data_IF_492048419202
#
_entry.id   IF_492048419202
#
_cell.length_a   1.000
_cell.length_b   1.000
_cell.length_c   1.000
_cell.angle_alpha   90.00
_cell.angle_beta   90.00
_cell.angle_gamma   90.00
#
_symmetry.space_group_name_H-M   'P 1'
#
loop_
_entity.id
_entity.type
_entity.pdbx_description
1 polymer ?
#
# COMPACT_ATOMS: atom_id res chain seq x y z
N UNK A 1 11.41 10.81 -1.67
CA UNK A 1 10.21 11.06 -2.61
C UNK A 1 10.42 9.79 -3.61
N UNK A 2 9.53 8.85 -3.78
CA UNK A 2 9.41 7.74 -4.67
C UNK A 2 9.21 7.66 -5.59
N UNK A 3 10.65 7.15 -6.50
CA UNK A 3 10.25 6.97 -7.85
C UNK A 3 9.25 5.75 -8.69
N UNK A 4 8.27 6.72 -8.73
CA UNK A 4 7.08 5.94 -9.53
C UNK A 4 7.58 5.22 -11.42
N UNK A 5 7.94 3.46 -11.26
CA UNK A 5 7.66 2.78 -12.56
C UNK A 5 6.87 3.54 -13.33
N UNK A 6 7.50 4.22 -14.27
CA UNK A 6 7.06 4.96 -15.66
C UNK A 6 7.12 3.71 -16.60
N UNK A 7 6.31 2.89 -16.94
CA UNK A 7 6.26 2.07 -17.46
C UNK A 7 5.49 2.32 -18.61
N UNK A 8 6.76 2.47 -19.88
CA UNK A 8 5.72 2.45 -21.26
C UNK A 8 4.90 3.49 -21.74
N UNK A 9 4.48 3.72 -21.17
CA UNK A 9 3.45 5.15 -21.53
C UNK A 9 3.76 6.50 -22.11
N UNK A 10 5.36 6.59 -21.27
CA UNK A 10 5.72 8.38 -21.53
C UNK A 10 6.64 7.73 -23.07
N UNK A 11 7.16 6.80 -23.23
CA UNK A 11 7.95 6.79 -24.82
C UNK A 11 6.94 6.58 -26.02
N UNK A 12 7.11 7.48 -27.10
CA UNK A 12 6.10 7.26 -28.16
C UNK A 12 6.10 6.13 -29.15
N UNK A 13 5.18 5.68 -29.52
CA UNK A 13 5.22 4.31 -30.07
C UNK A 13 5.72 4.47 -31.24
N UNK A 14 6.66 3.53 -31.58
CA UNK A 14 7.51 3.53 -33.56
C UNK A 14 6.39 2.69 -34.56
N UNK A 15 6.59 3.45 -35.37
CA UNK A 15 6.32 2.46 -36.75
C UNK A 15 6.71 0.77 -37.00
N UNK A 16 5.73 0.33 -37.29
CA UNK A 16 5.96 -1.04 -37.60
C UNK A 16 6.78 -0.65 -39.26
N UNK A 17 8.07 -0.97 -39.85
CA UNK A 17 8.35 -1.29 -41.11
C UNK A 17 7.83 -2.07 -41.97
N UNK A 18 7.41 -1.02 -43.03
CA UNK A 18 6.17 -1.60 -44.13
C UNK A 18 4.55 -1.43 -43.78
N UNK A 19 4.64 -0.88 -43.11
CA UNK A 19 3.14 -0.58 -43.20
C UNK A 19 2.81 1.01 -42.87
N UNK A 20 2.10 1.29 -44.09
CA UNK A 20 1.69 2.95 -44.71
C UNK A 20 1.09 3.31 -43.34
N UNK A 21 -0.15 3.33 -42.71
CA UNK A 21 -0.55 3.55 -41.71
C UNK A 21 0.09 3.73 -40.77
N UNK A 22 0.75 2.99 -40.24
CA UNK A 22 2.11 3.31 -38.97
C UNK A 22 2.68 4.32 -39.46
N UNK A 23 3.18 4.76 -41.03
CA UNK A 23 4.47 5.63 -41.66
C UNK A 23 3.67 6.90 -41.36
N UNK A 24 2.08 7.11 -42.02
CA UNK A 24 1.70 7.93 -41.59
C UNK A 24 1.21 8.82 -40.66
N UNK A 25 0.66 7.77 -39.65
CA UNK A 25 0.47 8.55 -37.73
C UNK A 25 1.84 9.05 -37.84
N UNK A 26 3.20 8.65 -38.37
CA UNK A 26 4.33 9.12 -37.28
C UNK A 26 4.33 10.56 -38.08
N UNK A 27 4.44 10.33 -39.36
CA UNK A 27 4.35 11.78 -40.11
C UNK A 27 3.29 12.64 -39.66
N UNK A 28 2.38 12.62 -39.28
CA UNK A 28 1.11 13.35 -38.31
C UNK A 28 2.20 13.84 -37.13
N UNK A 29 2.42 12.87 -36.21
CA UNK A 29 3.12 13.24 -35.21
C UNK A 29 4.17 14.29 -35.47
N UNK A 30 4.93 14.22 -36.10
CA UNK A 30 6.53 14.84 -36.22
C UNK A 30 6.17 15.78 -36.72
N UNK A 31 5.12 16.51 -37.56
CA UNK A 31 4.33 17.56 -37.84
C UNK A 31 3.59 17.87 -36.44
N UNK A 32 2.78 17.63 -35.97
CA UNK A 32 2.38 18.10 -35.01
C UNK A 32 3.25 18.93 -33.98
N UNK A 33 4.52 18.22 -33.77
CA UNK A 33 5.86 18.49 -32.83
C UNK A 33 6.58 19.30 -33.52
N UNK A 34 6.60 19.88 -34.98
CA UNK A 34 7.35 20.79 -35.20
C UNK A 34 6.39 22.13 -35.23
N UNK A 35 5.24 22.13 -35.22
CA UNK A 35 4.17 22.83 -35.27
C UNK A 35 4.11 23.18 -33.17
N UNK A 36 4.78 22.35 -32.89
CA UNK A 36 4.35 22.48 -30.95
C UNK A 36 2.80 22.42 -30.80
N UNK A 37 2.16 21.38 -31.30
CA UNK A 37 0.77 21.00 -31.57
C UNK A 37 1.13 19.89 -30.40
N UNK A 38 0.69 19.84 -28.92
CA UNK A 38 0.74 18.90 -28.12
C UNK A 38 -0.32 17.69 -27.30
N UNK A 39 -1.46 18.29 -28.13
CA UNK A 39 -2.45 17.42 -28.10
C UNK A 39 -2.44 16.90 -29.93
N UNK A 40 -2.38 17.42 -31.25
CA UNK A 40 -1.89 16.71 -32.02
C UNK A 40 -1.13 15.09 -32.05
N UNK A 41 0.04 15.86 -31.75
CA UNK A 41 1.07 14.69 -30.88
C UNK A 41 0.56 13.32 -30.12
N UNK A 42 -0.40 13.75 -29.34
CA UNK A 42 -0.74 13.07 -28.33
C UNK A 42 -1.60 11.93 -29.31
N UNK A 43 -2.24 12.39 -29.62
CA UNK A 43 -3.69 12.06 -30.72
C UNK A 43 -2.85 10.88 -31.72
N UNK A 44 -1.84 11.36 -32.04
CA UNK A 44 -1.74 10.37 -33.28
C UNK A 44 -0.46 9.13 -32.50
N UNK A 45 -0.19 9.71 -31.33
CA UNK A 45 0.24 8.30 -30.44
C UNK A 45 -0.52 7.54 -30.42
N UNK A 46 -1.92 7.80 -29.67
CA UNK A 46 -2.93 6.72 -29.34
C UNK A 46 -3.10 6.24 -30.50
N UNK A 47 -3.74 6.70 -31.66
CA UNK A 47 -3.97 6.51 -33.00
C UNK A 47 -2.76 5.44 -33.68
N UNK A 48 -1.91 5.34 -33.24
CA UNK A 48 -0.59 4.57 -33.63
C UNK A 48 -0.37 3.67 -32.78
N UNK A 49 -0.67 3.43 -31.60
CA UNK A 49 -0.67 2.54 -30.61
C UNK A 49 -2.16 1.43 -31.17
N UNK A 50 -3.23 2.23 -31.33
CA UNK A 50 -4.45 1.73 -31.20
C UNK A 50 -4.50 0.52 -32.64
N UNK A 51 -4.05 1.42 -33.87
CA UNK A 51 -3.90 0.25 -34.93
C UNK A 51 -2.21 -0.99 -34.35
N UNK A 52 -1.34 -0.31 -34.33
CA UNK A 52 -0.75 -1.34 -34.12
C UNK A 52 -1.05 -2.68 -32.84
N UNK A 53 -2.16 -2.60 -32.31
CA UNK A 53 -3.00 -3.67 -31.26
C UNK A 53 -4.18 -3.96 -31.87
N UNK A 54 -4.33 -3.30 -33.04
CA UNK A 54 -5.29 -4.52 -33.70
C UNK A 54 -4.89 -5.17 -35.08
N UNK A 55 -3.93 -4.51 -35.68
CA UNK A 55 -3.02 -4.94 -37.34
C UNK A 55 -1.99 -5.69 -36.71
N UNK A 56 -0.95 -5.47 -35.79
CA UNK A 56 0.11 -5.92 -35.72
C UNK A 56 0.32 -6.96 -34.30
N UNK A 57 -0.21 -6.61 -33.49
CA UNK A 57 -0.44 -7.76 -31.77
C UNK A 57 -0.76 -9.32 -32.45
N UNK A 58 0.36 -9.59 -32.71
CA UNK A 58 0.34 -11.70 -32.83
C UNK A 58 -0.52 -12.56 -31.71
N UNK A 59 0.52 -11.60 -30.41
CA UNK A 59 0.04 -12.29 -29.10
C UNK A 59 -0.86 -12.73 -29.05
N UNK A 60 -1.59 -13.97 -28.43
CA UNK A 60 -3.10 -14.17 -27.13
C UNK A 60 -2.79 -12.87 -26.51
N UNK A 61 -4.44 -12.19 -26.17
CA UNK A 61 -4.49 -11.29 -25.26
C UNK A 61 -4.88 -12.47 -23.69
N UNK A 62 -4.10 -12.92 -22.95
CA UNK A 62 -3.99 -13.21 -21.95
C UNK A 62 -4.98 -12.29 -20.89
N UNK A 63 -6.29 -12.11 -20.65
CA UNK A 63 -6.76 -11.57 -19.70
C UNK A 63 -6.62 -11.98 -18.44
N UNK A 64 -5.85 -10.89 -17.63
CA UNK A 64 -5.58 -11.13 -16.43
C UNK A 64 -6.91 -10.96 -15.66
N UNK A 65 -7.00 -12.29 -15.14
CA UNK A 65 -8.41 -11.85 -14.00
C UNK A 65 -8.04 -11.92 -12.75
N UNK A 66 -8.53 -10.79 -12.16
CA UNK A 66 -8.31 -10.53 -10.68
C UNK A 66 -9.56 -10.84 -10.19
N UNK A 67 -9.41 -11.95 -9.08
CA UNK A 67 -10.70 -12.09 -8.42
C UNK A 67 -10.72 -11.51 -7.07
N UNK A 68 -11.82 -10.98 -6.64
CA UNK A 68 -11.59 -10.97 -4.84
C UNK A 68 -11.56 -12.07 -4.53
N UNK A 69 -10.66 -12.26 -3.43
CA UNK A 69 -10.62 -13.40 -2.63
C UNK A 69 -11.11 -12.76 -1.05
N UNK A 70 -12.40 -13.17 -0.72
CA UNK A 70 -12.83 -12.79 1.02
C UNK A 70 -11.60 -13.19 2.19
N UNK A 71 -11.85 -12.52 2.74
CA UNK A 71 -10.36 -12.52 4.23
C UNK A 71 -11.51 -12.62 5.12
N UNK A 72 -11.16 -13.25 6.30
CA UNK A 72 -11.15 -12.78 7.75
C UNK A 72 -9.94 -13.07 8.61
N UNK A 73 -10.41 -11.65 9.51
CA UNK A 73 -9.53 -11.48 10.85
C UNK A 73 -9.56 -12.23 11.47
N UNK A 74 -8.39 -13.47 11.80
CA UNK A 74 -8.50 -14.34 12.76
C UNK A 74 -7.32 -13.89 14.35
N UNK A 75 -7.48 -14.28 15.36
CA UNK A 75 -6.08 -14.32 16.22
C UNK A 75 -4.99 -14.98 15.73
N UNK A 76 -3.57 -14.86 15.51
CA UNK A 76 -2.62 -15.28 15.58
C UNK A 76 -2.10 -16.25 17.00
N UNK A 77 -2.90 -17.72 17.12
CA UNK A 77 -2.54 -18.42 18.42
C UNK A 77 -1.10 -18.79 18.21
N UNK A 78 -0.24 -18.36 17.59
CA UNK A 78 1.42 -18.94 17.56
C UNK A 78 2.21 -17.28 18.41
N UNK A 79 1.13 -16.60 18.51
CA UNK A 79 2.08 -15.14 19.25
C UNK A 79 1.53 -14.75 20.09
N UNK A 80 2.69 -14.71 21.11
CA UNK A 80 2.48 -14.22 22.92
C UNK A 80 1.68 -12.94 22.60
N UNK A 81 0.32 -12.88 23.41
CA UNK A 81 0.28 -11.49 23.54
C UNK A 81 0.64 -10.51 24.79
N UNK A 82 0.78 -9.40 24.08
CA UNK A 82 1.48 -8.21 25.32
C UNK A 82 0.32 -7.61 26.11
N UNK A 83 1.33 -7.15 27.15
CA UNK A 83 0.59 -6.70 28.16
C UNK A 83 1.26 -5.24 28.54
N UNK A 84 0.66 -4.26 28.89
CA UNK A 84 1.64 -3.47 29.10
C UNK A 84 0.39 -2.75 30.45
N UNK A 85 1.00 -1.67 31.36
CA UNK A 85 0.68 -0.81 31.84
C UNK A 85 1.55 0.55 32.54
N UNK A 86 0.82 1.85 32.10
CA UNK A 86 1.07 2.92 32.68
C UNK A 86 0.65 3.38 33.85
N UNK A 87 0.93 3.87 35.06
CA UNK A 87 0.59 4.89 36.06
C UNK A 87 -0.28 5.87 35.28
N UNK A 88 -0.99 6.50 35.27
CA UNK A 88 -1.82 7.85 35.05
C UNK A 88 -2.61 8.47 36.37
N UNK A 89 -2.23 8.17 37.75
CA UNK A 89 -2.22 9.30 39.05
C UNK A 89 -1.49 10.23 38.66
N UNK A 90 -2.21 11.35 39.60
CA UNK A 90 -1.04 12.50 39.66
C UNK A 90 -2.14 14.05 39.41
N UNK A 91 -2.11 14.53 40.44
CA UNK A 91 -3.30 16.06 40.10
C UNK A 91 -3.00 16.83 39.35
N UNK A 92 -1.78 17.60 38.88
CA UNK A 92 -0.91 18.10 38.52
C UNK A 92 -0.75 17.71 36.87
N UNK A 93 0.37 16.68 37.12
CA UNK A 93 1.18 15.66 36.30
C UNK A 93 0.96 14.19 36.55
N UNK A 94 0.47 13.93 35.37
CA UNK A 94 0.60 12.16 35.63
C UNK A 94 2.02 11.54 35.63
N UNK A 95 1.95 10.53 36.81
CA UNK A 95 3.18 10.18 37.21
C UNK A 95 3.81 9.47 35.89
N UNK A 96 3.15 8.94 35.10
CA UNK A 96 3.85 8.10 33.93
C UNK A 96 4.84 6.97 34.14
N UNK A 97 5.08 6.85 35.55
CA UNK A 97 4.95 5.61 35.55
C UNK A 97 4.74 4.15 34.88
N UNK A 98 5.62 3.25 34.13
CA UNK A 98 5.23 2.19 32.78
C UNK A 98 5.54 0.63 33.44
N UNK A 99 5.17 -0.38 33.17
CA UNK A 99 5.48 -1.23 33.86
C UNK A 99 6.27 -2.13 32.77
N UNK A 100 6.41 -1.22 31.58
CA UNK A 100 6.99 -2.01 30.30
C UNK A 100 5.78 -3.19 29.92
N UNK A 101 6.26 -3.97 28.75
CA UNK A 101 6.03 -5.06 27.96
C UNK A 101 6.06 -6.46 28.84
N UNK A 102 4.70 -7.03 29.07
CA UNK A 102 4.77 -8.36 29.60
C UNK A 102 4.00 -9.21 28.57
N UNK A 103 4.23 -10.05 28.78
CA UNK A 103 3.37 -11.87 28.08
C UNK A 103 2.49 -12.02 28.98
N UNK A 104 2.46 -11.92 30.54
CA UNK A 104 1.42 -12.28 31.07
C UNK A 104 1.21 -11.29 32.29
N UNK A 105 -0.45 -11.16 32.13
CA UNK A 105 -1.29 -10.14 33.32
C UNK A 105 -1.49 -10.15 34.03
N UNK A 106 -0.84 -11.60 34.73
CA UNK A 106 -0.29 -11.21 36.68
C UNK A 106 1.15 -10.38 36.74
N UNK A 107 1.87 -10.56 35.85
CA UNK A 107 3.30 -9.05 35.85
C UNK A 107 3.03 -8.13 36.34
N UNK A 108 2.00 -7.24 35.20
CA UNK A 108 1.36 -6.16 35.40
C UNK A 108 0.91 -5.81 36.40
N UNK A 109 -0.06 -6.91 36.60
CA UNK A 109 -0.84 -6.74 38.42
C UNK A 109 0.07 -6.15 39.22
N UNK A 110 1.27 -7.19 39.47
CA UNK A 110 2.22 -7.02 40.51
C UNK A 110 2.76 -5.82 40.43
N UNK A 111 3.04 -5.14 39.30
CA UNK A 111 3.61 -4.17 39.10
C UNK A 111 2.91 -3.26 39.44
N UNK A 112 1.87 -2.70 39.18
CA UNK A 112 0.80 -1.93 39.89
C UNK A 112 0.49 -2.28 41.04
N UNK A 113 0.67 -3.28 42.29
CA UNK A 113 0.51 -3.42 43.84
C UNK A 113 2.06 -2.41 43.94
N UNK A 114 2.57 -3.12 43.31
CA UNK A 114 4.25 -2.84 44.09
C UNK A 114 3.82 -0.88 44.14
N UNK A 115 3.71 -0.57 42.70
CA UNK A 115 3.70 0.83 42.59
C UNK A 115 2.56 1.55 43.58
N UNK A 116 1.65 0.81 43.45
CA UNK A 116 0.46 1.85 44.52
C UNK A 116 0.68 1.66 46.23
N UNK A 117 1.43 0.39 46.47
CA UNK A 117 1.93 0.63 47.85
C UNK A 117 3.38 1.65 48.18
N UNK A 118 3.90 1.56 47.40
CA UNK A 118 5.19 3.28 47.46
C UNK A 118 4.54 4.47 46.98
N UNK A 119 3.61 4.68 46.08
CA UNK A 119 2.98 6.15 45.84
C UNK A 119 1.75 6.24 46.35
N UNK A 120 0.63 5.41 46.65
CA UNK A 120 -0.24 5.47 46.70
C UNK A 120 -0.79 5.84 45.60
N UNK A 121 -0.64 5.77 44.40
CA UNK A 121 -1.34 5.90 43.35
C UNK A 121 -2.37 4.92 42.84
N UNK A 122 -3.52 5.30 42.40
CA UNK A 122 -4.48 4.08 42.30
C UNK A 122 -5.13 4.10 40.98
N UNK A 123 -4.53 4.76 40.06
CA UNK A 123 -5.18 5.05 38.41
C UNK A 123 -4.43 4.30 37.27
N UNK A 124 -4.23 3.95 36.67
CA UNK A 124 -3.53 2.81 35.70
C UNK A 124 -4.58 2.67 34.59
N UNK A 125 -3.75 3.39 33.48
CA UNK A 125 -4.19 3.07 31.72
C UNK A 125 -3.38 1.18 31.41
N UNK A 126 -4.16 0.78 30.98
CA UNK A 126 -3.73 -0.81 30.96
C UNK A 126 -3.40 -1.08 28.85
N UNK A 127 -2.72 -1.41 28.39
CA UNK A 127 -3.01 -1.62 27.20
C UNK A 127 -2.70 -3.35 26.68
N UNK A 128 -3.70 -3.57 26.34
CA UNK A 128 -3.85 -5.64 25.73
C UNK A 128 -3.19 -5.48 24.13
N UNK A 129 -2.38 -5.76 23.54
CA UNK A 129 -2.27 -6.74 22.50
C UNK A 129 -2.15 -7.77 22.18
N UNK A 130 -3.04 -8.29 20.78
CA UNK A 130 -2.56 -10.25 20.38
C UNK A 130 -2.70 -9.70 18.88
N UNK A 131 -2.30 -10.91 18.33
CA UNK A 131 -1.72 -10.79 16.65
C UNK A 131 -2.48 -11.10 16.12
N UNK A 132 -3.02 -10.45 15.03
CA UNK A 132 -3.82 -11.32 14.20
C UNK A 132 -3.53 -11.55 12.48
N UNK A 133 -4.08 -12.62 12.11
CA UNK A 133 -3.86 -13.13 10.60
C UNK A 133 -5.15 -13.01 9.84
N UNK A 134 -4.66 -12.83 8.25
CA UNK A 134 -5.82 -12.91 7.24
C UNK A 134 -5.78 -13.76 6.89
N UNK A 135 -6.74 -14.82 6.86
CA UNK A 135 -7.24 -16.29 6.46
C UNK A 135 -7.81 -15.75 5.22
N UNK A 136 -7.91 -16.84 4.18
CA UNK A 136 -8.62 -16.68 2.97
C UNK A 136 -9.95 -17.04 3.59
N UNK A 137 -11.23 -16.29 3.65
CA UNK A 137 -12.68 -17.41 4.03
C UNK A 137 -13.17 -18.41 2.46
N UNK A 138 -12.82 -19.75 3.24
CA UNK A 138 -13.12 -20.68 1.84
C UNK A 138 -14.36 -21.10 1.59
#
# INVERSE_FOLDING_TARGET
MRQRDEGGLGRPPVPVPGCVTCAELAVRRDEARARYDRSAETDANVLLRHHQRRDHTTAPRTRRVFRYVPYVIAQDTTAEPEYEARCVSGDEEECGAESGVRHDPAAVEQWQRKHTQETRHLRYRRSFGDYSVLEPLG
#
